data_IF_163920911068
#
_entry.id   IF_163920911068
#
_cell.length_a   1.000
_cell.length_b   1.000
_cell.length_c   1.000
_cell.angle_alpha   90.00
_cell.angle_beta   90.00
_cell.angle_gamma   90.00
#
_symmetry.space_group_name_H-M   'P 1'
#
loop_
_entity.id
_entity.type
_entity.pdbx_description
1 polymer ?
#
# COMPACT_ATOMS: atom_id res chain seq x y z
N UNK A 1 69.21 9.74 -33.86
CA UNK A 1 67.74 9.29 -33.96
C UNK A 1 67.45 8.88 -32.41
N UNK A 2 67.97 8.58 -31.36
CA UNK A 2 67.47 8.51 -30.19
C UNK A 2 66.41 9.48 -29.68
N UNK A 3 66.70 11.00 -30.45
CA UNK A 3 66.07 12.04 -29.07
C UNK A 3 64.66 11.69 -29.96
N UNK A 4 64.29 11.71 -31.35
CA UNK A 4 62.77 11.76 -31.77
C UNK A 4 61.93 10.49 -31.23
N UNK A 5 62.55 9.28 -30.90
CA UNK A 5 62.22 8.08 -30.33
C UNK A 5 61.37 8.62 -28.81
N UNK A 6 62.34 9.78 -27.99
CA UNK A 6 61.78 9.86 -26.46
C UNK A 6 61.49 11.18 -26.68
N UNK A 7 60.44 11.80 -27.66
CA UNK A 7 59.42 13.05 -28.32
C UNK A 7 58.08 12.03 -28.15
N UNK A 8 58.31 11.14 -29.22
CA UNK A 8 57.35 10.44 -29.61
C UNK A 8 56.88 9.50 -28.24
N UNK A 9 57.75 9.16 -27.23
CA UNK A 9 57.15 8.12 -26.12
C UNK A 9 56.49 9.44 -25.15
N UNK A 10 57.26 10.23 -24.80
CA UNK A 10 56.60 11.32 -23.77
C UNK A 10 55.70 12.11 -24.40
N UNK A 11 54.70 12.47 -25.60
CA UNK A 11 53.58 12.80 -26.19
C UNK A 11 52.29 10.98 -25.96
N UNK A 12 53.24 10.23 -26.43
CA UNK A 12 51.88 8.90 -26.13
C UNK A 12 51.96 9.12 -24.29
N UNK A 13 52.71 8.76 -23.59
CA UNK A 13 52.89 8.91 -22.00
C UNK A 13 51.92 10.25 -21.71
N UNK A 14 51.91 11.50 -22.41
CA UNK A 14 51.01 12.86 -22.09
C UNK A 14 48.92 11.99 -22.23
N UNK A 15 49.24 11.79 -23.30
CA UNK A 15 47.56 11.39 -24.31
C UNK A 15 47.51 10.32 -23.00
N UNK A 16 47.77 9.53 -23.04
CA UNK A 16 47.95 8.42 -21.79
C UNK A 16 47.51 9.02 -20.20
N UNK A 17 47.73 10.07 -20.43
CA UNK A 17 47.94 10.28 -18.69
C UNK A 17 46.60 11.58 -18.62
N UNK A 18 46.49 11.77 -20.09
CA UNK A 18 44.88 12.36 -19.88
C UNK A 18 43.43 11.99 -19.12
N UNK A 19 43.87 11.65 -17.42
CA UNK A 19 42.84 10.94 -16.93
C UNK A 19 41.34 11.82 -16.79
N UNK A 20 40.72 11.40 -17.49
CA UNK A 20 39.17 12.23 -17.80
C UNK A 20 38.43 12.56 -16.57
N UNK A 21 38.74 13.64 -16.00
CA UNK A 21 38.29 14.37 -15.07
C UNK A 21 36.53 14.41 -14.90
N UNK A 22 36.13 13.11 -14.63
CA UNK A 22 34.38 12.50 -14.24
C UNK A 22 34.25 13.95 -13.36
N UNK A 23 33.71 14.86 -13.67
CA UNK A 23 32.86 16.14 -12.95
C UNK A 23 32.14 15.47 -12.29
N UNK A 24 32.68 15.24 -10.42
CA UNK A 24 31.85 14.65 -9.62
C UNK A 24 30.15 15.57 -9.57
N UNK A 25 29.46 14.73 -9.72
CA UNK A 25 27.84 15.50 -9.88
C UNK A 25 27.18 15.37 -8.51
N UNK A 26 27.43 16.66 -7.35
CA UNK A 26 26.94 16.44 -6.51
C UNK A 26 25.34 16.86 -6.63
N UNK A 27 24.62 15.63 -6.37
CA UNK A 27 23.35 15.92 -6.52
C UNK A 27 22.77 15.93 -4.86
N UNK A 28 22.21 17.19 -4.62
CA UNK A 28 21.44 17.90 -3.51
C UNK A 28 19.84 16.92 -3.80
N UNK A 29 19.46 16.23 -2.82
CA UNK A 29 18.32 16.28 -3.06
C UNK A 29 17.56 16.58 -2.24
N UNK A 30 16.48 17.62 -3.18
CA UNK A 30 15.80 19.08 -2.44
C UNK A 30 14.34 17.73 -2.56
N UNK A 31 13.47 18.24 -1.55
CA UNK A 31 12.25 17.56 -1.91
C UNK A 31 11.45 18.81 -2.80
N UNK A 32 10.90 18.13 -3.71
CA UNK A 32 10.30 18.67 -4.68
C UNK A 32 8.69 18.84 -4.61
N UNK A 33 8.42 20.12 -4.15
CA UNK A 33 6.65 20.02 -3.64
C UNK A 33 6.25 21.02 -5.14
N UNK A 34 5.13 19.91 -5.66
CA UNK A 34 4.27 20.22 -6.59
C UNK A 34 3.11 20.74 -6.60
N UNK A 35 2.22 21.97 -6.49
CA UNK A 35 1.46 22.59 -5.96
C UNK A 35 0.38 23.06 -7.40
N UNK A 36 -0.44 22.22 -7.08
CA UNK A 36 -1.75 22.76 -8.19
C UNK A 36 -2.84 23.66 -7.57
N UNK A 37 -3.06 24.64 -7.63
CA UNK A 37 -4.27 25.15 -7.30
C UNK A 37 -5.02 25.99 -8.12
N UNK A 38 -6.63 26.11 -7.71
CA UNK A 38 -7.79 26.32 -8.42
C UNK A 38 -8.29 27.62 -7.61
N UNK A 39 -8.31 28.56 -7.76
CA UNK A 39 -9.42 30.03 -7.41
C UNK A 39 -10.23 30.69 -7.95
N UNK A 40 -11.88 29.82 -8.26
CA UNK A 40 -12.33 29.97 -9.10
C UNK A 40 -13.51 30.01 -8.41
N UNK A 41 -14.22 30.73 -8.50
CA UNK A 41 -16.20 30.77 -8.32
C UNK A 41 -16.81 30.38 -9.28
N UNK A 42 -17.85 29.09 -8.74
CA UNK A 42 -18.97 28.36 -10.16
C UNK A 42 -19.76 28.18 -9.62
N UNK A 43 -21.20 28.64 -9.94
CA UNK A 43 -22.29 28.13 -9.84
C UNK A 43 -22.75 26.61 -10.24
N UNK A 44 -23.02 25.59 -9.20
CA UNK A 44 -22.80 24.44 -9.22
C UNK A 44 -24.40 23.90 -9.30
N UNK A 45 -25.25 23.44 -10.06
CA UNK A 45 -26.26 22.88 -9.67
C UNK A 45 -26.47 21.81 -8.64
N UNK A 46 -27.66 21.58 -7.81
CA UNK A 46 -28.01 20.87 -6.89
C UNK A 46 -27.67 19.47 -7.34
N UNK A 47 -26.98 18.40 -6.21
CA UNK A 47 -26.80 17.39 -6.61
C UNK A 47 -25.70 17.21 -8.49
N UNK A 48 -24.78 18.53 -8.59
CA UNK A 48 -24.58 18.53 -9.79
C UNK A 48 -22.66 18.55 -9.66
N UNK A 49 -21.86 18.30 -10.41
CA UNK A 49 -20.71 18.44 -10.62
C UNK A 49 -20.35 20.40 -11.61
N UNK A 50 -18.86 20.54 -11.15
CA UNK A 50 -18.44 21.60 -11.72
C UNK A 50 -17.22 21.17 -12.21
N UNK A 51 -16.64 21.45 -13.33
CA UNK A 51 -14.65 20.80 -13.83
C UNK A 51 -14.34 23.11 -13.21
N UNK A 52 -13.69 22.61 -12.96
CA UNK A 52 -12.76 23.83 -12.40
C UNK A 52 -11.94 23.88 -13.29
N UNK A 53 -11.04 22.72 -13.22
CA UNK A 53 -9.95 23.05 -14.52
C UNK A 53 -9.00 22.05 -14.19
N UNK A 54 -8.05 22.23 -14.75
CA UNK A 54 -6.64 20.75 -15.14
C UNK A 54 -5.49 21.37 -15.63
N UNK A 55 -4.34 20.79 -15.17
CA UNK A 55 -3.07 20.87 -15.85
C UNK A 55 -2.27 19.59 -16.48
N UNK A 56 -2.24 19.10 -17.76
CA UNK A 56 -2.11 18.10 -18.49
C UNK A 56 -0.50 18.25 -19.24
N UNK A 57 0.99 17.90 -18.54
CA UNK A 57 1.51 18.18 -19.22
C UNK A 57 2.30 16.73 -19.84
N UNK A 58 3.24 16.87 -20.56
CA UNK A 58 3.59 15.27 -21.74
C UNK A 58 4.77 16.07 -21.80
N UNK A 59 6.24 15.71 -21.68
CA UNK A 59 7.27 15.63 -22.31
C UNK A 59 8.14 14.89 -23.11
N UNK A 60 9.00 14.35 -23.86
CA UNK A 60 10.05 13.63 -24.31
C UNK A 60 11.64 14.40 -24.13
N UNK A 61 12.14 13.74 -23.55
CA UNK A 61 13.83 14.07 -23.69
C UNK A 61 14.47 13.18 -24.57
N UNK A 62 15.65 13.72 -25.59
CA UNK A 62 16.42 12.50 -25.82
C UNK A 62 17.64 13.17 -25.42
N UNK A 63 18.65 12.95 -25.12
CA UNK A 63 20.26 13.17 -24.85
C UNK A 63 21.22 11.88 -25.59
N UNK A 64 22.20 12.44 -26.30
CA UNK A 64 23.04 11.82 -26.62
C UNK A 64 24.73 12.82 -26.23
N UNK A 65 25.57 11.35 -25.74
CA UNK A 65 26.65 11.60 -25.78
C UNK A 65 28.20 11.46 -26.44
N UNK A 66 28.93 12.39 -26.50
CA UNK A 66 30.75 11.87 -27.34
C UNK A 66 30.24 12.45 -28.57
N UNK A 67 31.93 12.83 -29.42
CA UNK A 67 32.30 13.05 -30.53
C UNK A 67 31.75 12.20 -31.80
N UNK A 68 31.61 10.88 -31.15
CA UNK A 68 30.70 9.69 -32.32
C UNK A 68 29.11 9.05 -31.95
N UNK A 69 28.57 9.70 -31.48
CA UNK A 69 26.68 9.96 -30.51
C UNK A 69 27.28 8.21 -30.25
N UNK A 70 28.23 7.93 -30.15
CA UNK A 70 27.62 6.68 -28.97
C UNK A 70 26.92 6.55 -27.79
N UNK A 71 25.73 6.24 -27.52
CA UNK A 71 25.02 6.68 -26.44
C UNK A 71 24.09 7.35 -26.63
N UNK A 72 22.52 7.21 -27.15
CA UNK A 72 21.15 8.41 -26.75
C UNK A 72 20.70 7.81 -25.12
N UNK A 73 20.24 8.38 -24.39
CA UNK A 73 19.70 8.82 -23.12
C UNK A 73 18.31 9.11 -23.91
N UNK A 74 17.31 8.10 -23.61
CA UNK A 74 15.53 8.71 -23.83
C UNK A 74 14.93 9.09 -22.44
N UNK A 75 14.27 10.12 -22.05
CA UNK A 75 13.05 10.33 -21.13
C UNK A 75 11.71 10.33 -21.54
N UNK A 76 10.30 10.20 -20.76
CA UNK A 76 9.16 10.53 -21.06
C UNK A 76 8.99 10.78 -20.12
N UNK A 77 8.04 11.74 -19.60
CA UNK A 77 6.85 12.37 -18.88
C UNK A 77 5.80 12.31 -18.72
N UNK A 78 4.47 12.31 -18.19
CA UNK A 78 3.85 12.64 -18.72
C UNK A 78 3.00 12.91 -17.40
N UNK A 79 1.93 14.19 -16.69
CA UNK A 79 1.76 14.46 -15.58
C UNK A 79 0.10 15.27 -16.02
N UNK A 80 -0.21 14.91 -15.01
CA UNK A 80 -1.95 15.55 -15.29
C UNK A 80 -2.55 15.74 -13.39
N UNK A 81 -3.11 16.77 -13.45
CA UNK A 81 -3.51 17.39 -12.16
C UNK A 81 -4.99 18.42 -12.65
N UNK A 82 -6.21 17.52 -12.06
CA UNK A 82 -7.26 18.07 -12.27
C UNK A 82 -8.35 18.59 -10.63
N UNK A 83 -9.13 19.69 -11.18
CA UNK A 83 -9.67 19.73 -9.85
C UNK A 83 -11.50 20.29 -10.16
N UNK A 84 -12.04 19.76 -9.55
CA UNK A 84 -13.58 19.40 -9.88
C UNK A 84 -14.43 19.61 -8.30
N UNK A 85 -15.47 20.23 -8.25
CA UNK A 85 -16.63 20.83 -7.17
C UNK A 85 -17.97 20.00 -7.80
N UNK A 86 -18.23 19.53 -6.46
CA UNK A 86 -19.24 18.56 -6.53
C UNK A 86 -20.27 19.21 -5.31
N UNK A 87 -21.47 19.35 -5.50
CA UNK A 87 -22.35 19.71 -4.16
C UNK A 87 -23.26 19.34 -4.15
N UNK A 88 -23.51 18.97 -2.86
CA UNK A 88 -24.93 17.78 -2.24
C UNK A 88 -25.53 18.82 -1.45
N UNK A 89 -26.85 19.12 -1.14
CA UNK A 89 -27.49 19.68 -0.32
C UNK A 89 -28.39 19.03 0.23
N UNK A 90 -28.28 19.00 1.61
CA UNK A 90 -28.83 18.09 2.26
C UNK A 90 -29.99 18.27 3.61
N UNK A 91 -31.23 18.07 3.39
CA UNK A 91 -32.53 18.43 4.23
C UNK A 91 -32.47 17.61 5.70
N UNK A 92 -31.87 18.81 6.42
CA UNK A 92 -31.14 17.86 8.04
C UNK A 92 -32.51 17.78 8.55
N UNK A 93 -33.64 18.46 8.22
CA UNK A 93 -35.59 17.47 9.46
C UNK A 93 -35.63 16.75 8.84
N UNK A 94 -35.71 16.41 7.45
CA UNK A 94 -36.25 14.74 6.74
C UNK A 94 -35.06 14.09 6.97
N UNK A 95 -33.75 14.37 7.11
CA UNK A 95 -32.97 13.43 7.51
C UNK A 95 -32.59 13.14 8.89
N UNK A 96 -33.02 14.26 9.81
CA UNK A 96 -33.12 13.44 11.73
C UNK A 96 -34.39 13.04 11.56
N UNK A 97 -35.89 13.41 10.98
CA UNK A 97 -36.68 12.26 10.95
C UNK A 97 -36.52 10.91 10.45
N UNK A 98 -35.52 10.55 9.39
CA UNK A 98 -34.89 9.34 8.86
C UNK A 98 -33.97 8.87 9.91
N UNK A 99 -32.92 9.58 10.64
CA UNK A 99 -32.37 8.86 11.73
C UNK A 99 -32.85 8.82 13.05
N UNK A 100 -34.08 9.37 13.22
CA UNK A 100 -35.11 9.14 14.85
C UNK A 100 -35.54 8.13 14.07
N UNK A 101 -36.14 8.02 12.93
CA UNK A 101 -37.38 6.84 12.64
C UNK A 101 -36.41 5.48 12.31
N UNK A 102 -35.22 6.01 12.02
CA UNK A 102 -34.03 4.37 12.28
C UNK A 102 -34.02 3.97 13.48
N UNK A 103 -33.51 4.53 14.37
CA UNK A 103 -33.41 4.77 16.08
C UNK A 103 -34.37 3.78 16.23
N UNK A 104 -35.75 4.04 15.79
CA UNK A 104 -37.59 3.29 16.92
C UNK A 104 -37.25 2.15 15.85
N UNK A 105 -36.94 2.44 14.35
CA UNK A 105 -37.15 1.10 13.66
C UNK A 105 -36.15 0.11 14.02
N UNK A 106 -35.13 0.64 15.34
CA UNK A 106 -33.68 -0.20 15.30
C UNK A 106 -33.84 -0.07 16.96
N UNK A 107 -34.35 -0.70 17.67
CA UNK A 107 -34.45 -1.23 18.66
C UNK A 107 -32.90 -1.91 18.68
N UNK A 108 -32.14 -1.86 19.65
CA UNK A 108 -31.18 -2.83 20.48
C UNK A 108 -30.84 -4.18 20.23
N UNK A 109 -30.19 -4.25 19.14
CA UNK A 109 -29.94 -5.78 18.20
C UNK A 109 -29.31 -5.65 17.54
N UNK A 110 -27.86 -5.82 17.81
CA UNK A 110 -26.44 -5.84 16.98
C UNK A 110 -26.40 -5.37 16.26
N UNK A 111 -25.12 -4.68 15.62
CA UNK A 111 -25.02 -4.17 14.03
C UNK A 111 -24.50 -5.19 13.31
N UNK A 112 -25.48 -5.72 13.01
CA UNK A 112 -25.47 -5.79 11.41
C UNK A 112 -25.35 -5.20 10.54
N UNK A 113 -24.49 -4.64 10.11
CA UNK A 113 -23.94 -4.11 9.06
C UNK A 113 -24.33 -5.02 7.66
N UNK A 114 -25.17 -4.67 7.53
CA UNK A 114 -25.72 -5.11 6.05
C UNK A 114 -24.78 -4.27 4.78
N UNK A 115 -23.63 -4.22 4.67
CA UNK A 115 -22.78 -3.65 3.98
C UNK A 115 -23.21 -3.36 2.93
N UNK A 116 -24.34 -3.25 2.56
CA UNK A 116 -25.23 -2.94 1.45
C UNK A 116 -25.48 -1.61 1.10
N UNK A 117 -24.61 -1.05 0.95
CA UNK A 117 -25.10 0.76 0.45
C UNK A 117 -23.41 1.00 -0.72
N UNK A 118 -23.72 2.01 -1.06
CA UNK A 118 -22.84 2.74 -1.97
C UNK A 118 -21.09 2.57 -1.44
N UNK A 119 -21.28 2.88 0.02
CA UNK A 119 -20.04 2.89 0.94
C UNK A 119 -19.55 1.15 0.39
N UNK A 120 -20.11 0.26 0.86
CA UNK A 120 -19.95 -0.78 0.32
C UNK A 120 -19.53 -1.15 -0.49
N UNK A 121 -19.66 -1.19 -1.50
CA UNK A 121 -19.79 -0.99 -3.68
C UNK A 121 -18.71 -0.41 -3.51
N UNK A 122 -17.90 0.65 -2.83
CA UNK A 122 -16.89 1.17 -3.27
C UNK A 122 -15.84 0.79 -2.06
N UNK A 123 -16.09 0.32 -0.95
CA UNK A 123 -15.14 -0.47 -0.35
C UNK A 123 -14.81 -2.40 -0.91
N UNK A 124 -15.56 -3.05 -1.66
CA UNK A 124 -15.22 -4.09 -2.09
C UNK A 124 -14.32 -3.77 -3.62
N UNK A 125 -15.21 -2.39 -4.43
CA UNK A 125 -14.28 -2.05 -4.91
C UNK A 125 -12.75 -1.92 -5.41
N UNK A 126 -12.30 -1.14 -4.20
CA UNK A 126 -11.11 -1.34 -3.47
C UNK A 126 -10.06 -2.38 -3.09
N UNK A 127 -10.82 -3.48 -2.37
CA UNK A 127 -10.43 -4.56 -2.26
C UNK A 127 -10.09 -5.36 -3.17
N UNK A 128 -11.13 -5.66 -4.01
CA UNK A 128 -10.95 -6.28 -5.09
C UNK A 128 -9.72 -5.55 -6.45
N UNK A 129 -9.39 -4.74 -6.41
CA UNK A 129 -8.47 -3.56 -7.00
C UNK A 129 -6.66 -3.95 -6.57
N UNK A 130 -7.25 -4.06 -4.77
CA UNK A 130 -5.96 -4.61 -4.27
C UNK A 130 -5.48 -6.11 -4.82
N UNK A 131 -6.25 -6.88 -4.49
CA UNK A 131 -5.99 -8.20 -5.08
C UNK A 131 -5.72 -8.56 -6.38
N UNK A 132 -5.69 -7.62 -7.31
CA UNK A 132 -5.46 -7.82 -8.75
C UNK A 132 -4.20 -7.37 -9.12
N UNK A 133 -3.93 -6.24 -8.35
CA UNK A 133 -2.55 -5.98 -8.39
C UNK A 133 -1.77 -6.94 -7.58
N UNK A 134 -2.09 -6.62 -6.65
CA UNK A 134 -0.85 -8.20 -5.70
C UNK A 134 -1.22 -9.67 -6.84
N UNK A 135 -2.20 -9.91 -7.42
CA UNK A 135 -2.06 -11.32 -8.36
C UNK A 135 -1.42 -10.99 -9.20
N UNK A 136 -1.12 -9.99 -9.85
CA UNK A 136 0.08 -9.51 -11.05
C UNK A 136 1.20 -9.25 -10.69
N UNK A 137 1.62 -9.23 -9.40
CA UNK A 137 2.71 -8.86 -8.54
C UNK A 137 3.01 -10.46 -7.90
N UNK A 138 2.35 -11.35 -8.00
CA UNK A 138 2.50 -12.42 -7.73
C UNK A 138 3.10 -13.59 -8.53
N UNK A 139 2.59 -13.25 -10.03
CA UNK A 139 2.30 -14.68 -10.69
C UNK A 139 3.76 -14.89 -11.21
N UNK A 140 5.10 -13.85 -10.87
CA UNK A 140 6.70 -14.00 -10.72
C UNK A 140 7.09 -15.20 -9.83
N UNK A 141 6.22 -15.18 -8.84
CA UNK A 141 7.17 -16.15 -7.78
C UNK A 141 5.91 -17.18 -7.27
N UNK A 142 7.24 -18.02 -7.47
CA UNK A 142 6.51 -19.70 -6.62
C UNK A 142 5.17 -20.54 -7.05
N UNK A 143 5.27 -21.32 -8.18
CA UNK A 143 4.72 -22.45 -7.58
C UNK A 143 5.09 -23.53 -7.38
N UNK A 144 5.33 -23.50 -6.23
CA UNK A 144 6.22 -24.63 -5.00
C UNK A 144 5.48 -24.72 -4.17
N UNK A 145 4.98 -25.91 -3.81
CA UNK A 145 4.63 -25.87 -2.49
C UNK A 145 2.69 -26.25 -2.10
N UNK A 146 2.20 -27.15 -3.36
CA UNK A 146 1.05 -27.63 -3.09
C UNK A 146 1.01 -28.46 -1.61
N UNK A 147 1.15 -28.13 -0.74
CA UNK A 147 0.62 -29.18 0.32
C UNK A 147 -0.61 -29.32 0.56
N UNK A 148 -1.07 -30.71 0.79
CA UNK A 148 -2.65 -30.72 0.80
C UNK A 148 -3.39 -29.73 1.38
N UNK A 149 -4.52 -29.55 0.95
CA UNK A 149 -5.42 -28.78 1.49
C UNK A 149 -5.55 -28.46 3.26
N UNK A 150 -4.43 -27.69 3.76
CA UNK A 150 -4.66 -27.30 5.21
C UNK A 150 -5.47 -26.76 5.74
N UNK A 151 -6.77 -27.76 6.09
CA UNK A 151 -8.34 -26.58 6.63
C UNK A 151 -7.83 -25.56 7.13
N UNK A 152 -8.68 -24.21 7.27
CA UNK A 152 -8.42 -22.95 7.58
C UNK A 152 -8.29 -23.16 9.27
N UNK A 153 -9.24 -24.37 9.80
CA UNK A 153 -8.48 -24.43 11.01
C UNK A 153 -7.59 -25.35 11.21
N UNK A 154 -6.44 -26.02 10.79
CA UNK A 154 -5.24 -26.38 10.66
C UNK A 154 -4.29 -25.18 10.75
N UNK A 155 -4.71 -24.42 9.92
CA UNK A 155 -3.34 -23.64 9.50
C UNK A 155 -3.71 -22.21 11.08
N UNK A 156 -4.64 -22.20 11.08
CA UNK A 156 -4.85 -21.18 12.45
C UNK A 156 -4.79 -22.15 13.88
N UNK A 157 -4.42 -23.25 13.97
CA UNK A 157 -4.44 -24.28 15.05
C UNK A 157 -3.01 -24.30 15.09
N UNK A 158 -1.87 -24.07 13.48
CA UNK A 158 -0.28 -24.71 13.77
C UNK A 158 0.30 -22.41 14.34
N UNK A 159 -0.56 -21.87 13.96
CA UNK A 159 -1.02 -20.72 14.30
C UNK A 159 -0.49 -20.03 15.62
N UNK A 160 -1.71 -20.67 16.09
CA UNK A 160 -1.38 -20.71 17.68
C UNK A 160 -0.70 -21.05 18.20
N UNK A 161 0.33 -22.20 18.15
CA UNK A 161 1.29 -23.30 18.74
C UNK A 161 2.48 -22.39 18.29
N UNK A 162 2.75 -21.59 17.13
CA UNK A 162 3.82 -20.76 17.00
C UNK A 162 4.12 -19.56 17.83
N UNK A 163 2.28 -18.68 18.32
CA UNK A 163 2.41 -17.65 19.34
C UNK A 163 2.17 -18.32 20.60
N UNK A 164 2.24 -19.24 20.78
CA UNK A 164 2.50 -19.77 22.25
C UNK A 164 3.85 -20.28 22.17
N UNK A 165 4.52 -20.85 21.68
CA UNK A 165 5.96 -20.93 21.50
C UNK A 165 6.85 -19.45 21.21
N UNK A 166 5.88 -18.54 21.17
CA UNK A 166 6.83 -17.31 21.49
C UNK A 166 6.24 -16.03 22.19
N UNK A 167 5.50 -17.02 23.27
CA UNK A 167 5.23 -16.27 24.39
C UNK A 167 4.31 -15.35 24.34
N UNK A 168 3.30 -15.26 23.32
CA UNK A 168 2.17 -13.85 23.06
C UNK A 168 0.80 -14.74 23.44
N UNK A 169 0.70 -14.75 24.72
CA UNK A 169 -0.50 -15.60 25.03
C UNK A 169 -1.97 -15.42 24.07
N UNK A 170 -2.41 -13.77 24.27
CA UNK A 170 -3.20 -13.17 23.77
C UNK A 170 -3.39 -13.20 22.36
N UNK A 171 -2.16 -13.24 21.40
CA UNK A 171 -2.35 -13.78 20.32
C UNK A 171 -2.79 -15.19 19.96
N UNK A 172 -1.94 -16.06 20.67
CA UNK A 172 -1.98 -17.78 21.45
C UNK A 172 -3.48 -17.84 20.62
N UNK A 173 -4.66 -17.42 22.13
CA UNK A 173 -6.07 -17.04 22.43
C UNK A 173 -6.65 -16.94 20.71
N UNK A 174 -6.70 -15.95 20.24
CA UNK A 174 -7.08 -15.63 19.03
C UNK A 174 -7.23 -16.50 17.76
N UNK A 175 -5.68 -17.27 17.77
CA UNK A 175 -5.61 -18.19 16.96
C UNK A 175 -6.51 -19.68 17.00
N UNK A 176 -6.71 -20.00 18.48
CA UNK A 176 -7.51 -21.25 18.90
C UNK A 176 -8.54 -20.96 18.66
N UNK A 177 -9.36 -19.78 19.08
CA UNK A 177 -10.27 -19.39 19.14
C UNK A 177 -10.72 -19.06 17.78
N UNK A 178 -10.05 -18.87 16.51
CA UNK A 178 -10.10 -18.93 14.88
C UNK A 178 -10.52 -20.43 14.61
N UNK A 179 -9.48 -21.07 15.06
CA UNK A 179 -9.44 -22.74 14.74
C UNK A 179 -10.71 -23.06 15.07
N UNK A 180 -11.01 -23.22 16.33
CA UNK A 180 -12.41 -23.53 17.19
C UNK A 180 -13.67 -23.48 16.12
N UNK A 181 -13.77 -22.05 15.75
CA UNK A 181 -14.90 -22.09 14.78
C UNK A 181 -14.59 -22.54 13.68
N UNK A 182 -13.52 -22.73 13.09
CA UNK A 182 -13.26 -22.96 11.42
C UNK A 182 -13.84 -25.16 11.99
N UNK A 183 -14.02 -25.77 12.80
CA UNK A 183 -14.22 -26.70 13.59
C UNK A 183 -13.65 -27.49 13.94
N UNK A 184 -11.84 -27.13 14.22
CA UNK A 184 -11.09 -28.09 15.04
C UNK A 184 -11.29 -28.31 16.60
N UNK A 185 -11.68 -29.32 16.65
CA UNK A 185 -11.49 -29.93 18.27
C UNK A 185 -10.29 -29.89 19.23
N UNK A 186 -9.14 -30.11 18.49
CA UNK A 186 -8.05 -29.85 19.52
C UNK A 186 -7.65 -28.34 20.07
N UNK A 187 -8.12 -27.50 18.92
CA UNK A 187 -8.03 -25.63 19.36
C UNK A 187 -9.14 -25.64 20.70
N UNK A 188 -10.36 -26.52 20.75
CA UNK A 188 -11.12 -25.62 22.07
C UNK A 188 -10.83 -26.12 22.91
N UNK A 189 -10.07 -27.82 22.92
CA UNK A 189 -9.21 -28.07 24.47
C UNK A 189 -8.24 -26.86 24.68
N UNK A 190 -7.17 -26.61 23.84
CA UNK A 190 -6.28 -25.68 23.88
C UNK A 190 -6.91 -24.34 24.85
N UNK A 191 -7.94 -24.26 24.44
CA UNK A 191 -8.59 -22.62 24.82
C UNK A 191 -9.12 -22.77 26.25
N UNK A 192 -9.75 -23.57 26.54
CA UNK A 192 -9.96 -24.39 27.87
C UNK A 192 -8.91 -24.52 28.73
N UNK A 193 -7.75 -25.28 28.26
CA UNK A 193 -6.56 -24.82 29.41
C UNK A 193 -5.82 -23.53 29.43
N UNK A 194 -6.10 -22.33 28.06
CA UNK A 194 -5.56 -21.12 28.49
C UNK A 194 -6.23 -20.60 29.19
N UNK A 195 -7.55 -20.57 29.29
CA UNK A 195 -8.20 -19.84 30.07
C UNK A 195 -8.19 -20.60 31.22
N UNK A 196 -8.07 -21.33 31.77
CA UNK A 196 -8.18 -22.38 33.48
C UNK A 196 -6.92 -21.14 33.79
N UNK A 197 -5.66 -21.47 33.09
CA UNK A 197 -4.09 -20.70 33.41
C UNK A 197 -4.32 -19.42 33.82
N UNK A 198 -4.89 -19.00 33.23
CA UNK A 198 -5.32 -16.97 33.74
C UNK A 198 -6.25 -16.80 34.47
N UNK A 199 -7.08 -17.72 35.18
CA UNK A 199 -8.37 -18.06 36.59
C UNK A 199 -6.86 -18.04 37.56
N UNK A 200 -5.81 -18.73 37.28
CA UNK A 200 -5.13 -19.60 38.77
C UNK A 200 -3.72 -18.16 38.84
N UNK A 201 -3.55 -17.47 37.78
CA UNK A 201 -2.57 -17.02 37.74
C UNK A 201 -2.91 -15.57 38.51
N UNK A 202 -4.19 -15.27 38.40
CA UNK A 202 -5.28 -14.04 39.19
C UNK A 202 -5.47 -14.15 40.37
N UNK A 203 -5.19 -15.01 40.82
CA UNK A 203 -5.25 -15.57 42.95
C UNK A 203 -4.08 -15.69 43.41
N UNK A 204 -2.84 -16.26 42.88
CA UNK A 204 -1.86 -16.31 43.10
C UNK A 204 -0.95 -14.62 43.73
N UNK A 205 -1.71 -13.71 43.91
CA UNK A 205 -0.45 -12.10 43.74
C UNK A 205 -0.75 -11.78 44.77
N UNK A 206 -1.71 -12.39 46.27
CA UNK A 206 -1.80 -11.54 47.49
C UNK A 206 -1.06 -12.61 48.13
N UNK A 207 0.29 -12.39 48.85
CA UNK A 207 0.87 -12.40 50.66
C UNK A 207 2.39 -11.93 50.07
#
# INVERSE_FOLDING_TARGET
>A
MRCISAFITFGLVLVLSATTASAQNLTVQQPVFRNFSVGTTVSVPDRGGAYLGGVSRAGSSRRSFGPLRSGSSFGLFRENSAASAHVTIHDMRAMDEFLLGQAERGSVGRYRTTRSGPAANAYSSLTNRRGTRNASARVGRTSAASSSPVTRADRSFRLGQQAEAKGKTSLARLHYKMAAKHGSSDARERLTSLDGRSTVATTGGLK
#
